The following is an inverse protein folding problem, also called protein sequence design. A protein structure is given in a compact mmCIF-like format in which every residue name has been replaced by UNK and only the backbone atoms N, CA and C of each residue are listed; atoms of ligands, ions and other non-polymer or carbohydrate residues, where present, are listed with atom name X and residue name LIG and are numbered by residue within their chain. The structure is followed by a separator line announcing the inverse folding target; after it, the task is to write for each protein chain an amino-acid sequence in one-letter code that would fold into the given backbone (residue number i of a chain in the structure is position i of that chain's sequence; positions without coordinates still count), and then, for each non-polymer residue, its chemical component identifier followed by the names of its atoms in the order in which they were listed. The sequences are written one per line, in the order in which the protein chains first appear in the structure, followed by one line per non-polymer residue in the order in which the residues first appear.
data_IF_948474131460
#
_entry.id   IF_948474131460
#
_cell.length_a   1.000
_cell.length_b   1.000
_cell.length_c   1.000
_cell.angle_alpha   90.00
_cell.angle_beta   90.00
_cell.angle_gamma   90.00
#
_symmetry.space_group_name_H-M   'P 1'
#
loop_
_entity.id
_entity.type
_entity.pdbx_description
1 polymer ?
#
# COMPACT_ATOMS: atom_id res chain seq x y z
N UNK A 1 29.98 -13.63 -21.61
CA UNK A 1 29.75 -12.99 -20.19
C UNK A 1 28.97 -14.45 -19.67
N UNK A 2 28.61 -14.73 -18.66
CA UNK A 2 27.36 -15.58 -17.64
C UNK A 2 26.28 -14.64 -17.72
N UNK A 3 25.16 -14.82 -18.61
CA UNK A 3 24.40 -13.98 -18.81
C UNK A 3 23.40 -15.02 -17.88
N UNK A 4 22.96 -14.03 -16.40
CA UNK A 4 21.99 -14.39 -15.19
C UNK A 4 20.53 -13.79 -15.88
N UNK A 5 19.54 -15.12 -15.94
CA UNK A 5 18.49 -15.21 -16.44
C UNK A 5 17.37 -14.53 -14.56
N UNK A 6 16.70 -13.19 -14.33
CA UNK A 6 16.10 -12.80 -13.36
C UNK A 6 14.45 -13.26 -13.83
N UNK A 7 13.44 -13.86 -12.72
CA UNK A 7 12.23 -14.12 -13.02
C UNK A 7 11.61 -12.36 -12.33
N UNK A 8 10.51 -11.84 -13.30
CA UNK A 8 9.73 -11.12 -12.84
C UNK A 8 8.56 -11.38 -12.62
N UNK A 9 8.37 -11.14 -10.83
CA UNK A 9 6.56 -11.57 -10.61
C UNK A 9 6.21 -9.86 -10.67
N UNK A 10 4.50 -10.34 -11.50
CA UNK A 10 3.92 -9.25 -11.47
C UNK A 10 2.62 -9.46 -10.59
N UNK A 11 2.09 -8.69 -9.52
CA UNK A 11 1.37 -9.00 -8.40
C UNK A 11 0.36 -7.11 -8.64
N UNK A 12 -0.80 -7.28 -9.31
CA UNK A 12 -1.86 -6.60 -9.75
C UNK A 12 -2.45 -6.02 -8.11
N UNK A 13 -2.43 -4.78 -7.99
CA UNK A 13 -3.15 -4.02 -6.76
C UNK A 13 -4.54 -4.39 -7.21
N UNK A 14 -5.00 -4.58 -5.74
CA UNK A 14 -6.57 -4.76 -5.81
C UNK A 14 -7.32 -4.49 -4.60
N UNK A 15 -8.45 -4.02 -4.32
CA UNK A 15 -9.12 -4.45 -2.95
C UNK A 15 -10.03 -5.17 -3.18
N UNK A 16 -10.35 -6.49 -1.76
CA UNK A 16 -10.77 -6.75 -1.52
C UNK A 16 -12.00 -7.35 -0.07
N UNK A 17 -11.96 -6.00 0.16
CA UNK A 17 -12.72 -6.04 1.15
C UNK A 17 -12.52 -6.54 2.68
N UNK A 18 -10.84 -6.83 2.87
CA UNK A 18 -10.54 -7.31 4.14
C UNK A 18 -9.31 -6.68 4.46
N UNK A 19 -8.95 -5.77 3.31
CA UNK A 19 -7.71 -4.89 3.88
C UNK A 19 -8.07 -3.55 5.33
N UNK A 20 -6.70 -3.64 5.80
CA UNK A 20 -6.73 -2.16 6.93
C UNK A 20 -7.98 -1.21 6.60
N UNK A 21 -8.61 -0.64 7.75
CA UNK A 21 -9.59 0.15 7.80
C UNK A 21 -9.02 1.77 7.36
N UNK A 22 -7.53 2.43 7.49
CA UNK A 22 -7.10 3.32 6.30
C UNK A 22 -7.17 2.42 4.77
N UNK A 23 -6.88 1.87 4.05
CA UNK A 23 -6.84 1.96 2.97
C UNK A 23 -8.82 1.27 2.71
N UNK A 24 -9.43 1.07 3.45
CA UNK A 24 -10.59 0.68 3.27
C UNK A 24 -11.45 2.13 3.30
N UNK A 25 -11.00 3.34 3.50
CA UNK A 25 -11.72 4.81 3.87
C UNK A 25 -11.24 5.51 3.08
N UNK A 26 -9.52 4.98 2.35
CA UNK A 26 -9.24 5.89 1.05
C UNK A 26 -10.22 5.40 0.00
N UNK A 27 -10.34 4.37 -0.01
CA UNK A 27 -11.51 3.13 -1.51
C UNK A 27 -12.80 3.74 -1.38
N UNK A 28 -13.14 4.22 -0.53
CA UNK A 28 -14.58 4.79 -0.29
C UNK A 28 -14.76 6.04 -0.87
N UNK A 29 -13.60 7.06 -0.46
CA UNK A 29 -13.75 8.14 -0.96
C UNK A 29 -13.06 8.73 -2.59
N UNK A 30 -12.33 7.30 -2.89
CA UNK A 30 -11.75 7.26 -4.08
C UNK A 30 -12.16 6.36 -5.40
N UNK A 31 -13.60 6.17 -5.45
CA UNK A 31 -13.61 4.81 -6.44
C UNK A 31 -13.20 4.47 -7.69
N UNK A 32 -11.98 5.39 -8.37
CA UNK A 32 -11.04 4.97 -9.12
C UNK A 32 -9.73 4.15 -8.07
N UNK A 33 -9.68 4.11 -7.19
CA UNK A 33 -8.41 3.21 -5.99
C UNK A 33 -8.88 2.35 -6.02
N UNK A 34 -7.56 1.27 -6.85
CA UNK A 34 -6.49 0.92 -6.35
C UNK A 34 -5.81 1.60 -8.29
N UNK A 35 -6.93 1.91 -8.91
CA UNK A 35 -6.09 2.09 -10.39
C UNK A 35 -6.64 3.31 -11.28
N UNK A 36 -6.24 5.03 -10.00
CA UNK A 36 -6.58 6.39 -10.57
C UNK A 36 -5.46 6.15 -11.62
N UNK A 37 -5.73 7.47 -12.57
CA UNK A 37 -4.84 7.81 -13.67
C UNK A 37 -3.80 8.31 -13.16
N UNK A 38 -2.88 7.79 -13.41
CA UNK A 38 -1.32 9.00 -13.22
C UNK A 38 -1.02 9.69 -14.07
N UNK A 39 -1.98 10.37 -14.64
CA UNK A 39 -1.92 11.81 -15.97
C UNK A 39 -1.27 12.93 -15.13
N UNK A 40 -2.10 13.09 -13.57
CA UNK A 40 -1.67 14.05 -12.35
C UNK A 40 -0.35 13.02 -11.52
N UNK A 41 0.69 13.49 -11.51
CA UNK A 41 1.68 13.08 -10.73
C UNK A 41 1.95 13.66 -9.39
N UNK A 42 0.89 14.81 -9.02
CA UNK A 42 1.23 15.81 -7.74
C UNK A 42 0.42 14.56 -6.59
N UNK A 43 1.00 13.58 -6.21
CA UNK A 43 0.14 12.85 -4.84
C UNK A 43 0.24 14.09 -4.15
N UNK A 44 -0.98 13.88 -3.20
CA UNK A 44 -0.81 14.50 -1.93
C UNK A 44 -0.56 13.14 -0.97
N UNK A 45 -0.55 13.56 0.46
CA UNK A 45 -0.19 12.49 1.69
C UNK A 45 -1.08 11.16 1.52
N UNK A 46 -2.19 11.64 1.87
CA UNK A 46 -2.93 10.95 1.69
C UNK A 46 -3.21 9.48 0.69
N UNK A 47 -3.12 10.21 -0.55
CA UNK A 47 -2.87 9.25 -1.54
C UNK A 47 -1.85 8.39 -1.70
N UNK A 48 -1.08 9.07 -2.02
CA UNK A 48 0.60 8.45 -1.58
C UNK A 48 0.67 7.25 -0.23
N UNK A 49 0.26 7.58 0.90
CA UNK A 49 0.19 6.70 2.10
C UNK A 49 -0.47 5.74 1.42
N UNK A 50 -1.97 6.09 0.88
CA UNK A 50 -2.71 5.07 1.00
C UNK A 50 -2.03 3.69 -0.53
N UNK A 51 -2.20 3.89 -1.14
CA UNK A 51 -1.00 3.22 -2.41
C UNK A 51 0.16 2.50 -1.77
N UNK A 52 1.02 3.51 -0.92
CA UNK A 52 1.97 2.49 0.10
C UNK A 52 1.65 1.32 1.12
N UNK A 53 0.54 1.52 1.64
CA UNK A 53 -0.14 0.72 2.54
C UNK A 53 -0.74 -0.55 2.11
N UNK A 54 -1.66 -0.31 0.57
CA UNK A 54 -1.80 -1.12 -0.34
C UNK A 54 -0.84 -2.11 -0.45
N UNK A 55 0.01 -1.45 -1.15
CA UNK A 55 1.24 -2.24 -1.44
C UNK A 55 1.80 -3.14 -0.60
N UNK A 56 2.12 -2.83 0.75
CA UNK A 56 2.44 -3.54 1.71
C UNK A 56 1.50 -4.74 2.24
N UNK A 57 0.31 -4.51 2.36
CA UNK A 57 -0.74 -5.16 2.57
C UNK A 57 -0.77 -6.74 1.89
N UNK A 58 -0.43 -6.32 0.29
CA UNK A 58 -0.35 -7.44 -0.91
C UNK A 58 0.71 -7.83 -0.55
N UNK A 59 1.54 -7.12 -0.65
CA UNK A 59 3.25 -7.74 -0.59
C UNK A 59 3.16 -8.85 0.44
N UNK A 60 2.48 -8.43 2.11
CA UNK A 60 2.50 -9.19 3.08
C UNK A 60 1.92 -10.24 2.92
N UNK A 61 0.63 -9.88 2.17
CA UNK A 61 -0.71 -11.31 1.84
C UNK A 61 0.21 -12.56 1.33
N UNK A 62 0.81 -11.95 -0.09
CA UNK A 62 1.68 -12.53 -1.19
C UNK A 62 2.58 -13.76 -0.16
N UNK A 63 3.73 -12.87 0.45
CA UNK A 63 5.13 -13.65 0.94
C UNK A 63 5.00 -14.06 2.73
N UNK A 64 3.73 -14.22 3.17
CA UNK A 64 3.38 -14.82 4.98
C UNK A 64 3.91 -13.72 5.94
N UNK A 65 3.83 -12.37 5.73
CA UNK A 65 4.29 -11.23 6.87
C UNK A 65 2.99 -10.42 6.97
N UNK A 66 1.85 -11.00 6.95
CA UNK A 66 0.92 -9.96 7.26
C UNK A 66 1.04 -9.48 8.92
N UNK A 67 1.20 -10.45 9.36
CA UNK A 67 1.41 -9.66 11.28
C UNK A 67 2.50 -8.81 11.18
N UNK A 68 3.64 -8.69 10.36
CA UNK A 68 4.65 -8.07 10.64
C UNK A 68 4.00 -6.40 9.86
N UNK A 69 3.68 -6.51 8.51
CA UNK A 69 2.76 -5.29 7.83
C UNK A 69 2.20 -4.66 9.08
N UNK A 70 1.27 -5.58 9.41
CA UNK A 70 0.68 -4.40 10.55
C UNK A 70 1.12 -3.70 11.52
N UNK A 71 1.87 -4.91 12.16
CA UNK A 71 2.62 -3.74 13.13
C UNK A 71 3.24 -2.66 12.77
N UNK A 72 4.22 -2.80 11.53
CA UNK A 72 4.85 -2.04 11.19
C UNK A 72 3.59 -0.65 10.75
N UNK A 73 2.67 -0.96 10.52
CA UNK A 73 1.04 -0.10 10.30
C UNK A 73 1.38 1.27 11.12
N UNK A 74 1.08 0.59 12.52
CA UNK A 74 0.56 0.45 13.49
C UNK A 74 1.52 1.41 14.20
N UNK A 75 2.74 1.01 13.90
CA UNK A 75 4.15 1.99 14.79
C UNK A 75 4.49 3.57 13.48
N UNK A 76 4.09 3.15 12.52
CA UNK A 76 4.30 4.59 11.18
C UNK A 76 3.41 5.40 12.20
N UNK A 77 1.71 5.00 12.01
CA UNK A 77 0.94 5.51 12.62
C UNK A 77 1.51 6.48 14.29
N UNK A 78 1.61 5.72 15.03
CA UNK A 78 2.21 6.53 16.17
C UNK A 78 3.30 7.69 16.03
N UNK A 79 4.14 7.20 14.90
CA UNK A 79 5.31 7.92 14.86
C UNK A 79 4.76 9.19 13.98
N UNK A 80 3.76 9.09 13.19
CA UNK A 80 3.44 10.53 12.75
C UNK A 80 3.01 10.81 13.40
N UNK A 81 1.76 10.58 14.57
CA UNK A 81 1.05 11.35 14.95
C UNK A 81 1.71 12.24 16.29
N UNK A 82 2.69 11.26 16.43
CA UNK A 82 3.42 11.71 17.78
C UNK A 82 4.54 13.39 16.99
N UNK A 83 4.59 13.24 15.45
CA UNK A 83 5.51 14.81 15.11
C UNK A 83 4.18 15.56 15.13
N UNK A 84 2.63 15.41 14.81
CA UNK A 84 1.98 16.37 14.56
C UNK A 84 1.73 17.22 16.18
N UNK A 85 1.94 16.51 17.23
CA UNK A 85 1.87 17.24 18.05
C UNK A 85 2.84 18.53 19.26
#
# INVERSE_FOLDING_TARGET
GIEETGTLIYIKAAIHGDEPEDISSYATVHSEFPHETTADQFFNESQFESYRRLGLWIGAAVFGGQAQADSHALNLEKRAAAHAA
#
